data_IF_235780324135
#
_entry.id   IF_235780324135
#
_cell.length_a   1.000
_cell.length_b   1.000
_cell.length_c   1.000
_cell.angle_alpha   90.00
_cell.angle_beta   90.00
_cell.angle_gamma   90.00
#
_symmetry.space_group_name_H-M   'P 1'
#
loop_
_entity.id
_entity.type
_entity.pdbx_description
1 polymer ?
#
# COMPACT_ATOMS: atom_id res chain seq x y z
N UNK A 1 -2.62 21.70 18.00
CA UNK A 1 -3.69 21.06 16.97
C UNK A 1 -3.27 21.19 15.53
N UNK A 2 -3.48 22.23 14.99
CA UNK A 2 -2.95 22.61 13.81
C UNK A 2 -1.81 21.91 13.03
N UNK A 3 -1.08 21.96 13.85
CA UNK A 3 0.49 21.66 13.84
C UNK A 3 0.37 20.27 13.12
N UNK A 4 -0.25 19.13 14.24
CA UNK A 4 -0.11 17.86 14.40
C UNK A 4 -1.48 17.13 12.64
N UNK A 5 -2.50 17.97 12.16
CA UNK A 5 -3.22 17.96 11.28
C UNK A 5 -2.18 18.09 9.83
N UNK A 6 -1.43 18.86 9.46
CA UNK A 6 -0.44 19.54 8.91
C UNK A 6 0.55 18.85 8.80
N UNK A 7 1.12 17.75 9.98
CA UNK A 7 2.00 16.58 9.77
C UNK A 7 1.17 15.41 9.05
N UNK A 8 0.67 14.96 9.54
CA UNK A 8 -0.82 13.63 8.90
C UNK A 8 -0.48 13.86 7.75
N UNK A 9 -1.34 15.73 7.18
CA UNK A 9 -1.88 15.45 5.72
C UNK A 9 -0.18 15.34 4.78
N UNK A 10 0.93 15.93 5.76
CA UNK A 10 2.31 15.73 4.62
C UNK A 10 2.49 14.04 4.52
N UNK A 11 2.36 13.44 5.78
CA UNK A 11 2.44 12.01 5.70
C UNK A 11 1.78 11.38 4.72
N UNK A 12 0.28 11.55 4.71
CA UNK A 12 -0.69 10.89 3.50
C UNK A 12 -0.20 11.07 2.42
N UNK A 13 0.31 12.98 1.95
CA UNK A 13 1.05 13.23 0.31
C UNK A 13 2.26 12.77 0.05
N UNK A 14 2.82 12.07 0.81
CA UNK A 14 4.11 11.43 1.60
C UNK A 14 3.77 9.56 0.64
N UNK A 15 3.00 8.73 1.01
CA UNK A 15 2.39 7.96 1.19
C UNK A 15 1.53 7.77 -1.02
N UNK A 16 1.22 9.02 -1.09
CA UNK A 16 0.56 8.86 -2.42
C UNK A 16 1.70 8.48 -3.55
N UNK A 17 3.01 8.67 -3.34
CA UNK A 17 4.07 8.73 -3.69
C UNK A 17 4.26 6.98 -4.01
N UNK A 18 3.77 6.36 -3.44
CA UNK A 18 4.41 4.53 -3.34
C UNK A 18 3.16 4.11 -4.71
N UNK A 19 1.95 4.88 -5.37
CA UNK A 19 1.68 4.94 -6.52
C UNK A 19 2.76 4.69 -7.54
N UNK A 20 3.69 5.17 -7.43
CA UNK A 20 4.30 5.55 -8.90
C UNK A 20 6.05 4.31 -8.65
N UNK A 21 5.69 3.69 -7.07
CA UNK A 21 7.04 2.91 -7.19
C UNK A 21 6.73 1.30 -7.30
N UNK A 22 7.05 1.13 -8.45
CA UNK A 22 6.89 -0.26 -9.24
C UNK A 22 7.64 -1.14 -8.41
N UNK A 23 6.82 -2.69 -8.35
CA UNK A 23 7.90 -4.11 -8.21
C UNK A 23 8.09 -5.17 -9.16
N UNK A 24 8.75 -5.87 -8.63
CA UNK A 24 9.07 -6.62 -9.84
C UNK A 24 7.90 -7.77 -10.28
N UNK A 25 6.80 -7.94 -9.60
CA UNK A 25 5.93 -8.56 -9.11
C UNK A 25 4.56 -8.18 -10.58
N UNK A 26 4.45 -9.07 -10.96
CA UNK A 26 3.07 -8.32 -12.13
C UNK A 26 1.51 -8.87 -11.31
N UNK A 27 0.79 -8.15 -11.99
CA UNK A 27 -0.55 -8.13 -12.50
C UNK A 27 -0.74 -9.68 -12.33
N UNK A 28 -2.43 -10.08 -11.97
CA UNK A 28 -2.71 -11.23 -12.54
C UNK A 28 -2.90 -11.31 -14.05
N UNK A 29 -3.12 -10.77 -14.39
CA UNK A 29 -3.02 -11.15 -16.17
C UNK A 29 -1.88 -10.58 -16.82
N UNK A 30 -0.65 -10.38 -16.18
CA UNK A 30 0.79 -9.46 -16.72
C UNK A 30 0.75 -8.76 -17.37
N UNK A 31 -0.06 -7.83 -17.58
CA UNK A 31 -0.27 -6.52 -18.47
C UNK A 31 0.79 -5.34 -18.04
N UNK A 32 1.40 -5.55 -16.54
CA UNK A 32 1.64 -4.62 -15.84
C UNK A 32 2.84 -4.59 -15.00
N UNK A 33 3.29 -4.43 -14.34
CA UNK A 33 3.80 -4.40 -12.88
C UNK A 33 3.06 -3.60 -12.02
N UNK A 34 3.08 -4.16 -10.56
CA UNK A 34 2.02 -4.06 -9.69
C UNK A 34 3.02 -2.90 -9.44
N UNK A 35 2.31 -1.68 -8.69
CA UNK A 35 2.52 -0.56 -7.49
C UNK A 35 2.79 -0.89 -6.08
N UNK A 36 3.62 -0.26 -5.33
CA UNK A 36 4.04 -0.57 -3.69
C UNK A 36 2.63 -0.40 -3.03
N UNK A 37 2.48 0.85 -3.72
CA UNK A 37 0.85 0.83 -3.02
C UNK A 37 -0.51 -0.30 -3.24
N UNK A 38 -0.65 -0.75 -4.33
CA UNK A 38 -1.51 -1.64 -4.80
C UNK A 38 -1.28 -3.03 -3.69
N UNK A 39 0.45 -3.40 -3.66
CA UNK A 39 0.97 -4.16 -2.92
C UNK A 39 0.73 -4.07 -1.66
N UNK A 40 0.76 -3.13 -0.76
CA UNK A 40 0.49 -3.01 0.47
C UNK A 40 -1.04 -2.71 0.77
N UNK A 41 -1.85 -2.55 -0.03
CA UNK A 41 -3.72 -2.51 -0.11
C UNK A 41 -4.03 -3.77 -0.46
N UNK A 42 -3.65 -4.86 -1.01
CA UNK A 42 -3.38 -6.43 -0.97
C UNK A 42 -3.06 -6.92 0.16
N UNK A 43 -2.62 -6.45 0.99
CA UNK A 43 -1.40 -7.03 1.95
C UNK A 43 -2.30 -6.97 3.52
N UNK A 44 -2.60 -5.67 3.49
CA UNK A 44 -3.47 -5.33 4.60
C UNK A 44 -4.97 -6.60 4.80
N UNK A 45 -5.43 -6.72 3.88
CA UNK A 45 -6.90 -7.78 3.80
C UNK A 45 -6.41 -8.85 4.47
N UNK A 46 -5.85 -9.31 3.27
CA UNK A 46 -4.64 -10.48 2.96
C UNK A 46 -4.47 -11.07 4.69
N UNK A 47 -3.66 -10.41 5.28
CA UNK A 47 -3.67 -10.33 6.89
C UNK A 47 -5.31 -10.45 7.66
N UNK A 48 -5.78 -10.09 7.38
CA UNK A 48 -7.37 -10.58 8.15
C UNK A 48 -7.58 -11.47 7.70
N UNK A 49 -7.62 -11.83 6.21
CA UNK A 49 -8.86 -13.20 5.73
C UNK A 49 -7.72 -13.92 6.05
N UNK A 50 -6.44 -14.20 6.18
CA UNK A 50 -5.67 -15.32 6.19
C UNK A 50 -5.44 -15.50 8.10
N UNK A 51 -5.97 -14.41 9.19
CA UNK A 51 -5.88 -14.47 10.49
C UNK A 51 -5.79 -15.99 10.84
N UNK A 52 -6.60 -17.11 10.41
CA UNK A 52 -6.79 -18.43 11.25
C UNK A 52 -5.41 -18.94 11.06
N UNK A 53 -4.57 -18.49 10.36
CA UNK A 53 -3.54 -19.18 9.28
C UNK A 53 -2.02 -18.58 10.42
N UNK A 54 -2.33 -17.41 10.51
CA UNK A 54 -0.81 -16.57 11.27
C UNK A 54 -0.85 -17.24 12.73
N UNK A 55 0.37 -17.03 13.41
CA UNK A 55 0.37 -17.51 14.74
C UNK A 55 0.47 -15.74 15.64
#
# INVERSE_FOLDING_TARGET
>A
MFERLQQQLAFTNELEKLKATHRNNRTLYAYRFENSAEHSWQGAPMALVFREYIP
#
